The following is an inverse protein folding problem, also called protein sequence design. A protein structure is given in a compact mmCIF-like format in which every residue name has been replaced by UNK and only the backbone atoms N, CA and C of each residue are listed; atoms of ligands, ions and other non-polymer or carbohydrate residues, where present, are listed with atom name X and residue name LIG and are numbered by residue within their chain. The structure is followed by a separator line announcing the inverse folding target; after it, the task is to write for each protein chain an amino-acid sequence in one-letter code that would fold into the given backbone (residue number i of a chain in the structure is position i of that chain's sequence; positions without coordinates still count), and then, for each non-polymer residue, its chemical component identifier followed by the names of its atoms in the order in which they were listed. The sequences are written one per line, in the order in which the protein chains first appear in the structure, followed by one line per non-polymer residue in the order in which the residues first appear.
data_IF_605467155839
#
_entry.id   IF_605467155839
#
_cell.length_a   1.000
_cell.length_b   1.000
_cell.length_c   1.000
_cell.angle_alpha   90.00
_cell.angle_beta   90.00
_cell.angle_gamma   90.00
#
_symmetry.space_group_name_H-M   'P 1'
#
loop_
_entity.id
_entity.type
_entity.pdbx_description
1 polymer ?
#
# COMPACT_ATOMS: atom_id res chain seq x y z
N UNK A 1 17.71 10.95 2.98
CA UNK A 1 16.81 11.90 2.90
C UNK A 1 15.36 11.50 4.22
N UNK A 2 14.81 12.44 4.59
CA UNK A 2 13.75 11.94 5.75
C UNK A 2 12.46 11.82 4.79
N UNK A 3 11.46 10.88 5.27
CA UNK A 3 9.90 11.13 4.26
C UNK A 3 9.49 12.37 4.99
N UNK A 4 8.70 13.12 3.95
CA UNK A 4 7.61 14.08 4.57
C UNK A 4 6.45 13.74 5.09
N UNK A 5 6.01 14.23 6.09
CA UNK A 5 5.01 13.52 6.58
C UNK A 5 4.51 14.86 7.60
N UNK A 6 2.66 15.59 8.15
CA UNK A 6 2.04 16.24 8.78
C UNK A 6 2.96 15.90 10.21
N UNK A 7 3.13 17.24 10.81
CA UNK A 7 3.68 16.90 12.22
C UNK A 7 2.77 16.12 13.73
N UNK A 8 1.62 16.20 12.57
CA UNK A 8 0.19 15.88 13.58
C UNK A 8 -0.83 14.46 13.67
N UNK A 9 0.52 13.89 12.24
CA UNK A 9 -0.08 12.82 12.10
C UNK A 9 1.05 11.71 12.88
N UNK A 10 -0.06 10.51 13.71
CA UNK A 10 0.48 10.19 14.85
C UNK A 10 1.65 9.31 14.39
N UNK A 11 1.45 8.66 13.03
CA UNK A 11 3.13 8.05 12.78
C UNK A 11 4.46 8.86 13.15
N UNK A 12 4.27 10.36 13.15
CA UNK A 12 5.32 11.03 13.18
C UNK A 12 6.25 10.90 14.56
N UNK A 13 5.25 10.96 15.80
CA UNK A 13 5.78 10.76 17.06
C UNK A 13 6.50 9.33 17.03
N UNK A 14 5.84 8.57 16.88
CA UNK A 14 6.38 6.86 16.94
C UNK A 14 8.08 7.29 15.68
N UNK A 15 7.61 7.33 14.60
CA UNK A 15 9.04 6.99 14.11
C UNK A 15 10.42 8.08 14.42
N UNK A 16 9.95 9.05 15.17
CA UNK A 16 10.91 9.80 16.26
C UNK A 16 11.47 9.04 17.02
N UNK A 17 10.36 8.44 18.01
CA UNK A 17 11.12 7.46 18.83
C UNK A 17 11.54 6.55 18.73
N UNK A 18 11.67 5.75 17.14
CA UNK A 18 12.13 4.97 16.58
C UNK A 18 13.54 5.05 16.27
N UNK A 19 14.25 6.67 16.16
CA UNK A 19 15.40 7.10 15.58
C UNK A 19 15.07 7.31 14.09
N UNK A 20 13.79 7.37 13.47
CA UNK A 20 13.67 7.05 11.89
C UNK A 20 13.52 8.59 11.63
N UNK A 21 14.36 9.05 10.53
CA UNK A 21 14.14 10.31 10.51
C UNK A 21 12.93 10.24 9.30
N UNK A 22 12.01 11.57 10.15
CA UNK A 22 11.08 12.18 9.50
C UNK A 22 10.90 13.88 9.38
N UNK A 23 10.55 14.49 8.56
CA UNK A 23 10.68 15.65 7.88
C UNK A 23 9.35 15.97 8.01
N UNK A 24 8.76 17.55 8.57
CA UNK A 24 7.52 18.07 8.88
C UNK A 24 7.56 18.93 7.68
N UNK A 25 6.37 19.09 6.83
CA UNK A 25 6.08 19.60 5.75
C UNK A 25 7.01 20.99 5.42
N UNK A 26 6.65 22.10 6.65
CA UNK A 26 7.07 23.22 6.70
C UNK A 26 9.26 23.33 6.40
N UNK A 27 9.46 22.18 6.98
CA UNK A 27 10.87 22.29 6.69
C UNK A 27 11.07 21.69 5.39
N UNK A 28 10.39 21.03 5.09
CA UNK A 28 10.70 20.10 3.90
C UNK A 28 10.39 21.54 2.43
N UNK A 29 9.95 22.09 2.48
CA UNK A 29 9.16 22.83 1.39
C UNK A 29 10.31 24.16 1.57
N UNK A 30 11.25 23.83 2.23
CA UNK A 30 12.33 24.89 2.25
C UNK A 30 13.94 23.97 1.47
N UNK A 31 13.70 23.09 1.25
CA UNK A 31 14.54 22.33 0.17
C UNK A 31 14.53 22.82 -0.97
N UNK A 32 14.96 22.98 -2.00
CA UNK A 32 15.16 22.69 -3.35
C UNK A 32 15.73 21.47 -3.90
N UNK A 33 14.38 20.71 -3.95
CA UNK A 33 14.52 18.73 -3.86
C UNK A 33 12.86 18.67 -3.99
N UNK A 34 13.23 17.99 -5.55
CA UNK A 34 11.87 17.23 -6.14
C UNK A 34 11.84 15.83 -5.12
N UNK A 35 11.14 15.65 -4.45
CA UNK A 35 10.30 14.19 -3.52
C UNK A 35 10.07 13.48 -4.56
N UNK A 36 10.00 12.54 -3.75
CA UNK A 36 9.10 10.93 -4.65
C UNK A 36 7.83 11.64 -4.18
N UNK A 37 6.93 11.43 -5.15
CA UNK A 37 5.46 11.59 -4.78
C UNK A 37 5.00 9.81 -4.44
N UNK A 38 4.48 9.85 -3.36
CA UNK A 38 3.66 8.32 -2.89
C UNK A 38 2.21 8.37 -2.86
N UNK A 39 1.25 7.58 -3.58
CA UNK A 39 -0.04 7.80 -3.32
C UNK A 39 -0.14 6.23 -2.23
N UNK A 40 -1.02 6.22 -1.19
CA UNK A 40 -1.45 5.05 -0.44
C UNK A 40 -2.82 4.94 0.07
N UNK A 41 -3.24 4.36 -1.00
CA UNK A 41 -4.60 4.00 -0.72
C UNK A 41 -5.16 2.53 0.22
N UNK A 42 -5.19 3.29 1.36
CA UNK A 42 -5.17 2.42 2.41
C UNK A 42 -6.59 2.23 2.98
N UNK A 43 -6.90 0.66 2.60
CA UNK A 43 -7.96 -0.19 2.62
C UNK A 43 -8.03 -0.89 4.24
N UNK A 44 -6.96 -0.70 4.52
CA UNK A 44 -6.97 -1.63 6.04
C UNK A 44 -7.85 -1.18 7.25
N UNK A 45 -8.68 -1.33 7.58
CA UNK A 45 -9.53 -1.09 9.07
C UNK A 45 -9.20 -0.24 10.33
N UNK A 46 -7.90 -0.60 10.26
CA UNK A 46 -6.60 -0.61 10.80
C UNK A 46 -5.45 0.68 10.72
N UNK A 47 -6.44 1.90 9.96
CA UNK A 47 -5.54 3.14 9.28
C UNK A 47 -4.08 3.28 9.94
N UNK A 48 -4.41 3.67 11.10
CA UNK A 48 -2.55 4.33 11.85
C UNK A 48 -1.99 3.61 11.84
N UNK A 49 -1.73 2.19 12.20
CA UNK A 49 -0.72 0.93 12.46
C UNK A 49 -0.91 0.44 11.37
N UNK A 50 -0.97 0.79 9.96
CA UNK A 50 -0.82 0.15 8.41
C UNK A 50 -0.20 1.87 7.85
N UNK A 51 -0.62 2.78 8.60
CA UNK A 51 0.38 4.01 8.20
C UNK A 51 1.67 3.83 8.82
N UNK A 52 1.62 3.78 9.65
CA UNK A 52 2.75 3.77 11.06
C UNK A 52 4.23 2.82 10.30
N UNK A 53 3.28 1.51 9.81
CA UNK A 53 4.39 0.28 9.45
C UNK A 53 4.80 0.70 7.88
N UNK A 54 4.16 1.53 7.07
CA UNK A 54 4.34 1.71 5.43
C UNK A 54 5.10 2.77 5.83
N UNK A 55 5.17 3.77 6.56
CA UNK A 55 6.05 5.10 6.36
C UNK A 55 7.58 4.68 7.51
N UNK A 56 7.34 3.77 8.41
CA UNK A 56 8.73 3.33 8.47
C UNK A 56 9.25 2.26 7.09
N UNK A 57 8.99 1.85 6.40
CA UNK A 57 9.70 1.13 5.38
C UNK A 57 10.16 1.98 4.28
N UNK A 58 9.30 2.92 4.04
CA UNK A 58 9.43 3.83 2.84
C UNK A 58 10.31 5.22 3.50
N UNK A 59 10.51 5.54 4.65
CA UNK A 59 11.53 6.37 5.89
C UNK A 59 13.11 5.53 5.08
N UNK A 60 13.13 4.86 4.88
CA UNK A 60 14.52 3.46 4.53
C UNK A 60 15.21 3.98 3.25
N UNK A 61 14.88 5.04 3.01
CA UNK A 61 15.56 5.40 1.64
C UNK A 61 16.29 6.92 1.49
N UNK A 62 17.21 7.55 0.85
CA UNK A 62 18.44 8.05 0.98
C UNK A 62 16.95 9.37 0.28
N UNK A 63 16.73 9.21 -0.36
CA UNK A 63 15.63 10.08 -1.41
C UNK A 63 14.73 11.01 -0.18
N UNK A 64 14.23 11.77 -0.34
CA UNK A 64 12.66 12.67 0.04
C UNK A 64 11.73 11.90 -0.90
N UNK A 65 10.63 11.27 0.26
CA UNK A 65 9.45 10.86 -0.22
C UNK A 65 8.43 11.84 0.19
N UNK A 66 7.48 12.16 -0.46
CA UNK A 66 6.38 12.94 0.23
C UNK A 66 4.72 12.09 -0.29
N UNK A 67 4.10 11.82 0.60
CA UNK A 67 2.71 11.05 1.08
C UNK A 67 1.63 11.37 1.28
N UNK A 68 1.14 10.89 -0.04
CA UNK A 68 -0.39 11.00 0.40
C UNK A 68 -1.31 9.84 0.42
N UNK A 69 -1.91 10.33 1.31
CA UNK A 69 -2.73 9.43 2.30
C UNK A 69 -4.01 9.12 1.56
N UNK A 70 -5.03 8.31 0.67
CA UNK A 70 -5.85 8.11 -0.06
C UNK A 70 -6.97 7.14 0.30
N UNK A 71 -8.20 7.82 0.77
CA UNK A 71 -9.69 6.65 1.45
C UNK A 71 -10.30 6.80 0.36
N UNK A 72 -11.03 5.61 0.31
CA UNK A 72 -12.36 5.35 -0.65
C UNK A 72 -13.73 6.31 -0.07
N UNK A 73 -13.98 6.58 -0.93
CA UNK A 73 -15.38 7.42 -0.85
C UNK A 73 -16.53 6.32 -0.84
N UNK A 74 -16.64 6.02 -0.91
CA UNK A 74 -17.63 4.59 -0.86
C UNK A 74 -17.83 3.79 0.23
N UNK A 75 -16.82 4.11 0.98
CA UNK A 75 -16.78 3.26 2.41
C UNK A 75 -16.03 3.83 3.69
N UNK A 76 -16.95 3.63 5.04
CA UNK A 76 -16.68 4.68 5.74
C UNK A 76 -16.12 3.65 6.80
N UNK A 77 -14.94 3.76 7.46
CA UNK A 77 -13.89 3.32 8.21
C UNK A 77 -14.54 2.98 9.87
N UNK A 78 -14.95 2.19 9.90
CA UNK A 78 -15.42 1.84 11.37
C UNK A 78 -14.19 2.11 12.63
N UNK A 79 -13.11 1.93 12.13
CA UNK A 79 -12.10 1.71 13.34
C UNK A 79 -11.11 3.12 12.92
N UNK A 80 -11.62 3.68 12.62
CA UNK A 80 -10.56 5.21 12.79
C UNK A 80 -11.39 6.48 12.75
N UNK A 81 -11.00 7.68 13.58
CA UNK A 81 -11.98 8.96 14.17
C UNK A 81 -12.43 10.04 12.64
N UNK A 82 -13.38 10.20 12.32
CA UNK A 82 -13.38 11.22 11.44
C UNK A 82 -12.44 11.90 11.45
N UNK A 83 -12.08 13.07 12.68
CA UNK A 83 -11.18 13.85 12.65
C UNK A 83 -9.65 13.05 11.97
N UNK A 84 -9.33 11.81 12.49
CA UNK A 84 -8.57 11.58 11.51
C UNK A 84 -8.37 11.36 10.06
N UNK A 85 -9.33 11.43 9.34
CA UNK A 85 -9.72 11.07 8.03
C UNK A 85 -9.78 12.43 7.44
N UNK A 86 -10.44 13.11 8.05
CA UNK A 86 -10.69 14.59 7.68
C UNK A 86 -9.25 15.48 7.55
N UNK A 87 -8.38 14.98 8.38
CA UNK A 87 -7.22 15.82 8.37
C UNK A 87 -6.00 15.18 7.73
N UNK A 88 -5.73 14.05 7.11
CA UNK A 88 -4.92 13.12 7.11
C UNK A 88 -5.19 12.36 5.56
N UNK A 89 -6.41 11.99 5.29
CA UNK A 89 -7.13 11.95 4.04
C UNK A 89 -7.87 12.51 3.04
N UNK A 90 -6.65 11.94 1.71
CA UNK A 90 -7.72 12.68 0.59
C UNK A 90 -8.31 12.13 0.23
N UNK A 91 -9.57 11.88 -0.68
CA UNK A 91 -9.92 11.00 -1.92
C UNK A 91 -9.32 10.96 -3.85
N UNK A 92 -9.97 9.61 -4.10
CA UNK A 92 -9.30 9.66 -5.50
C UNK A 92 -10.07 10.68 -6.19
N UNK A 93 -11.00 11.30 -6.44
CA UNK A 93 -11.24 12.57 -6.94
C UNK A 93 -10.75 13.98 -7.00
N UNK A 94 -9.65 13.84 -5.17
CA UNK A 94 -9.06 15.00 -5.47
C UNK A 94 -7.85 14.60 -5.55
N UNK A 95 -7.58 13.65 -6.11
CA UNK A 95 -6.07 13.26 -6.59
C UNK A 95 -6.07 13.46 -8.26
N UNK A 96 -7.20 12.22 -8.95
CA UNK A 96 -7.07 11.97 -9.96
C UNK A 96 -6.33 12.76 -11.17
N UNK A 97 -6.53 14.04 -11.01
CA UNK A 97 -5.08 14.41 -11.70
C UNK A 97 -4.05 14.85 -11.57
N UNK A 98 -3.36 14.41 -10.03
CA UNK A 98 -1.55 14.49 -10.21
C UNK A 98 -1.19 12.99 -10.49
N UNK A 99 0.09 13.16 -11.02
CA UNK A 99 0.81 12.13 -11.26
C UNK A 99 1.92 11.83 -9.88
N UNK A 100 2.18 10.58 -9.91
CA UNK A 100 2.71 10.21 -8.45
C UNK A 100 3.75 8.45 -9.32
N UNK A 101 5.11 9.17 -8.33
CA UNK A 101 6.03 8.04 -9.05
C UNK A 101 5.99 6.59 -8.72
N UNK A 102 4.95 7.00 -7.13
CA UNK A 102 4.50 5.40 -6.92
C UNK A 102 3.04 5.36 -6.12
N UNK A 103 1.93 4.05 -6.78
CA UNK A 103 0.98 4.39 -5.85
C UNK A 103 1.18 2.62 -5.31
N UNK A 104 0.84 2.87 -3.47
CA UNK A 104 0.71 1.33 -2.87
C UNK A 104 -0.98 1.32 -2.49
N UNK A 105 -1.50 0.22 -2.77
CA UNK A 105 -2.72 -0.33 -2.66
C UNK A 105 -2.77 -1.44 -1.48
N UNK A 106 -3.06 -0.79 -0.07
CA UNK A 106 -2.83 -2.16 0.65
C UNK A 106 -4.39 -3.03 0.94
N UNK A 107 -4.27 -4.35 1.75
CA UNK A 107 -4.33 -5.05 1.70
C UNK A 107 -5.95 -5.00 2.40
N UNK A 108 -6.91 -5.85 2.58
CA UNK A 108 -8.14 -5.73 3.39
C UNK A 108 -8.77 -6.93 3.47
N UNK A 109 -9.64 -6.85 4.87
CA UNK A 109 -9.94 -8.32 5.62
C UNK A 109 -11.39 -8.38 4.98
N UNK A 110 -11.31 -8.96 3.26
CA UNK A 110 -12.52 -8.98 2.34
C UNK A 110 -11.72 -10.17 1.80
N UNK A 111 -10.88 -11.16 1.79
CA UNK A 111 -10.25 -12.16 0.95
C UNK A 111 -11.37 -13.38 0.77
N UNK A 112 -12.64 -13.49 1.65
CA UNK A 112 -13.83 -14.63 1.08
C UNK A 112 -14.84 -13.91 0.59
N UNK A 113 -14.67 -12.88 0.19
CA UNK A 113 -15.87 -12.14 -0.57
C UNK A 113 -15.61 -12.11 -1.84
N UNK A 114 -16.51 -12.15 -2.83
CA UNK A 114 -16.33 -12.36 -3.99
C UNK A 114 -15.84 -10.38 -4.33
N UNK A 115 -15.40 -10.35 -5.43
CA UNK A 115 -14.58 -8.87 -5.85
C UNK A 115 -15.70 -8.15 -5.62
N UNK A 116 -17.07 -8.63 -6.60
CA UNK A 116 -18.13 -7.64 -7.24
C UNK A 116 -18.64 -7.40 -6.07
N UNK A 117 -19.06 -8.56 -4.66
CA UNK A 117 -19.71 -7.56 -3.40
C UNK A 117 -18.94 -7.01 -2.67
N UNK A 118 -17.86 -6.55 -3.09
CA UNK A 118 -16.87 -5.73 -1.95
C UNK A 118 -17.25 -4.52 -1.96
N UNK A 119 -18.01 -3.19 -1.54
CA UNK A 119 -18.64 -2.06 -1.92
C UNK A 119 -18.01 -1.04 -2.11
N UNK A 120 -16.70 -1.01 -2.08
CA UNK A 120 -15.91 -0.21 -2.77
C UNK A 120 -15.03 -0.64 -4.42
N UNK A 121 -15.59 -1.88 -5.33
CA UNK A 121 -14.80 -2.28 -5.82
C UNK A 121 -14.73 -1.30 -7.03
N UNK A 122 -15.75 -1.09 -7.29
CA UNK A 122 -16.15 -0.02 -8.96
C UNK A 122 -15.05 1.05 -8.74
N UNK A 123 -14.89 1.64 -7.57
CA UNK A 123 -14.09 3.03 -7.11
C UNK A 123 -12.55 2.41 -7.27
N UNK A 124 -12.48 1.00 -6.80
CA UNK A 124 -11.18 0.45 -6.99
C UNK A 124 -10.74 0.07 -8.28
N UNK A 125 -11.80 -0.40 -9.05
CA UNK A 125 -10.98 -0.70 -10.46
C UNK A 125 -10.62 0.67 -10.95
N UNK A 126 -11.50 1.82 -10.92
CA UNK A 126 -11.39 3.06 -11.13
C UNK A 126 -9.91 3.50 -10.61
N UNK A 127 -9.22 3.47 -9.70
CA UNK A 127 -8.39 3.90 -9.45
C UNK A 127 -6.97 3.02 -9.98
N UNK A 128 -7.31 1.31 -9.93
CA UNK A 128 -6.30 0.18 -10.85
C UNK A 128 -5.79 1.15 -12.43
N UNK A 129 -7.32 1.38 -12.98
CA UNK A 129 -7.04 1.75 -14.27
C UNK A 129 -6.46 3.04 -14.54
N UNK A 130 -6.37 4.02 -13.66
CA UNK A 130 -6.22 5.30 -13.84
C UNK A 130 -4.43 5.28 -13.12
N UNK A 131 -4.37 4.35 -12.21
CA UNK A 131 -2.71 4.10 -11.99
C UNK A 131 -1.83 3.98 -13.10
N UNK A 132 -2.43 3.13 -14.31
CA UNK A 132 -1.62 2.61 -15.27
C UNK A 132 -1.16 3.88 -15.92
N UNK A 133 -1.67 5.34 -16.18
CA UNK A 133 -1.27 6.71 -16.65
C UNK A 133 -0.48 7.16 -15.55
N UNK A 134 -0.91 7.43 -14.68
CA UNK A 134 -0.59 8.20 -13.46
C UNK A 134 0.32 8.21 -12.46
N UNK A 135 0.69 6.72 -12.02
CA UNK A 135 1.40 6.60 -11.61
C UNK A 135 2.62 5.74 -12.13
N UNK A 136 3.85 5.93 -11.98
CA UNK A 136 5.28 4.89 -12.51
C UNK A 136 4.87 4.03 -12.24
N UNK A 137 5.11 3.09 -10.69
CA UNK A 137 4.94 1.93 -10.24
C UNK A 137 3.64 1.93 -9.11
N UNK A 138 3.27 0.85 -9.53
CA UNK A 138 2.01 0.54 -7.99
C UNK A 138 2.74 -0.57 -7.53
N UNK A 139 2.24 -0.50 -6.15
CA UNK A 139 2.39 -2.00 -5.22
C UNK A 139 1.69 -2.33 -4.76
N UNK A 140 0.85 -3.55 -5.10
CA UNK A 140 -0.43 -3.88 -4.77
C UNK A 140 0.12 -5.22 -2.92
N UNK A 141 -0.77 -4.98 -2.10
CA UNK A 141 -0.57 -5.49 -0.91
C UNK A 141 -1.75 -6.89 -0.42
N UNK A 142 -1.07 -7.93 -0.39
CA UNK A 142 -2.34 -9.01 0.06
C UNK A 142 -3.40 -8.49 -0.57
N UNK A 143 -4.57 -8.94 -0.07
CA UNK A 143 -6.23 -9.00 -0.83
C UNK A 143 -5.99 -7.67 -2.17
N UNK A 144 -5.42 -6.37 -2.03
CA UNK A 144 -5.39 -5.94 -3.37
C UNK A 144 -4.19 -6.59 -4.43
N UNK A 145 -3.09 -7.57 -3.93
CA UNK A 145 -2.85 -8.32 -5.30
C UNK A 145 -4.01 -9.06 -6.08
N UNK A 146 -4.25 -10.03 -5.00
CA UNK A 146 -5.67 -10.49 -5.69
C UNK A 146 -6.56 -9.50 -6.63
N UNK A 147 -6.98 -8.57 -6.15
CA UNK A 147 -7.47 -8.00 -6.97
C UNK A 147 -7.44 -7.26 -7.98
N UNK A 148 -5.78 -6.79 -8.23
CA UNK A 148 -5.13 -6.74 -9.35
C UNK A 148 -4.78 -7.35 -10.56
N UNK A 149 -4.44 -8.55 -10.08
CA UNK A 149 -4.30 -9.99 -10.54
C UNK A 149 -5.84 -10.34 -11.56
N UNK A 150 -6.97 -10.20 -10.78
CA UNK A 150 -7.98 -10.39 -11.55
C UNK A 150 -8.78 -9.37 -12.06
N UNK A 151 -8.46 -7.62 -11.79
CA UNK A 151 -8.82 -6.94 -13.07
C UNK A 151 -8.08 -6.57 -14.19
N UNK A 152 -6.80 -6.72 -13.97
CA UNK A 152 -5.34 -6.64 -14.89
C UNK A 152 -5.55 -7.51 -15.92
N UNK A 153 -6.00 -8.80 -15.32
CA UNK A 153 -5.34 -10.27 -15.93
C UNK A 153 -6.65 -11.33 -15.92
N UNK A 154 -7.85 -10.56 -15.19
CA UNK A 154 -8.93 -11.68 -15.09
C UNK A 154 -8.37 -12.84 -14.56
N UNK A 155 -7.49 -13.39 -13.67
CA UNK A 155 -7.06 -14.39 -12.57
C UNK A 155 -7.88 -14.43 -10.97
N UNK A 156 -8.31 -15.15 -10.97
CA UNK A 156 -9.36 -15.70 -10.12
C UNK A 156 -8.51 -15.76 -8.79
N UNK A 157 -9.42 -15.72 -7.91
CA UNK A 157 -8.70 -16.29 -6.29
C UNK A 157 -9.30 -17.16 -5.93
N UNK A 158 -8.85 -18.36 -5.48
CA UNK A 158 -9.48 -19.76 -4.99
C UNK A 158 -9.52 -19.45 -3.26
N UNK A 159 -10.74 -19.98 -2.80
CA UNK A 159 -10.83 -20.25 -1.57
C UNK A 159 -10.03 -21.78 -1.14
N UNK A 160 -9.25 -21.82 0.29
CA UNK A 160 -9.07 -22.69 0.76
C UNK A 160 -9.93 -23.70 1.58
N UNK A 161 -10.05 -24.39 1.79
CA UNK A 161 -10.59 -25.83 2.63
C UNK A 161 -10.31 -25.05 3.87
N UNK A 162 -8.78 -24.79 4.47
CA UNK A 162 -8.34 -24.40 5.48
C UNK A 162 -7.60 -23.33 5.38
N UNK A 163 -7.26 -22.90 6.83
CA UNK A 163 -6.31 -21.81 6.62
C UNK A 163 -5.16 -22.28 6.17
N UNK A 164 -4.28 -21.80 5.38
CA UNK A 164 -2.97 -21.82 5.23
C UNK A 164 -1.84 -20.91 6.24
N UNK A 165 -1.42 -21.53 7.46
CA UNK A 165 -0.70 -20.99 8.33
C UNK A 165 0.51 -21.41 8.68
N UNK A 166 1.99 -20.52 8.40
CA UNK A 166 3.25 -21.40 8.72
C UNK A 166 4.24 -20.51 8.51
N UNK A 167 5.30 -21.13 8.37
CA UNK A 167 6.88 -20.84 7.70
C UNK A 167 7.26 -21.36 6.63
N UNK A 168 7.38 -21.24 5.40
CA UNK A 168 7.40 -21.97 3.95
C UNK A 168 8.94 -21.12 3.13
N UNK A 169 9.12 -22.39 2.62
CA UNK A 169 9.96 -21.83 1.56
C UNK A 169 9.92 -21.57 0.32
N UNK A 170 10.45 -20.34 0.16
CA UNK A 170 10.31 -19.53 -1.27
C UNK A 170 11.65 -19.99 -1.69
N UNK A 171 11.36 -20.40 -3.42
CA UNK A 171 12.50 -20.09 -4.31
C UNK A 171 12.63 -19.09 -5.15
N UNK A 172 13.41 -18.75 -5.54
CA UNK A 172 13.67 -17.31 -6.59
C UNK A 172 13.63 -18.18 -7.77
N UNK A 173 12.60 -18.05 -8.32
CA UNK A 173 12.33 -18.50 -9.95
C UNK A 173 12.76 -17.28 -11.31
N UNK A 174 13.55 -16.23 -10.65
CA UNK A 174 13.66 -15.17 -11.73
C UNK A 174 15.11 -14.48 -11.13
N UNK A 175 16.19 -15.29 -11.32
CA UNK A 175 17.51 -14.96 -10.87
C UNK A 175 18.17 -13.58 -10.86
N UNK A 176 18.04 -12.91 -11.74
CA UNK A 176 18.29 -11.46 -12.39
C UNK A 176 17.10 -10.56 -12.22
N UNK A 177 16.17 -10.72 -11.51
CA UNK A 177 15.26 -9.77 -11.19
C UNK A 177 15.81 -8.44 -10.41
N UNK A 178 15.39 -7.51 -10.58
CA UNK A 178 15.94 -6.31 -9.65
C UNK A 178 15.30 -5.92 -8.07
N UNK A 179 13.87 -6.25 -8.00
CA UNK A 179 12.95 -6.70 -6.95
C UNK A 179 13.63 -7.94 -6.09
N UNK A 180 14.48 -8.78 -6.59
CA UNK A 180 14.80 -10.11 -6.02
C UNK A 180 16.81 -9.78 -5.36
N UNK A 181 17.11 -8.68 -6.02
CA UNK A 181 18.68 -8.10 -5.31
C UNK A 181 18.64 -8.80 -3.88
N UNK A 182 19.58 -9.19 -3.26
CA UNK A 182 19.97 -9.48 -1.91
C UNK A 182 19.08 -10.40 -1.23
N UNK A 183 18.21 -11.27 -1.61
CA UNK A 183 17.66 -12.39 -1.25
C UNK A 183 18.46 -13.82 -1.54
N UNK A 184 17.96 -14.70 -0.53
CA UNK A 184 18.77 -16.08 -0.70
C UNK A 184 18.13 -16.53 -1.68
N UNK A 185 18.56 -17.57 -2.53
CA UNK A 185 17.98 -18.84 -3.05
C UNK A 185 16.57 -18.97 -2.99
N UNK A 186 16.69 -19.26 -1.69
CA UNK A 186 15.32 -19.81 -0.80
C UNK A 186 15.49 -19.43 0.66
N UNK A 187 14.61 -18.60 0.72
CA UNK A 187 14.22 -18.13 1.80
C UNK A 187 12.86 -18.47 2.29
N UNK A 188 12.52 -18.07 3.83
CA UNK A 188 11.43 -18.59 4.78
C UNK A 188 10.36 -17.20 4.80
N UNK A 189 9.14 -17.88 3.75
CA UNK A 189 8.08 -17.03 4.00
C UNK A 189 6.89 -17.09 5.08
N UNK A 190 6.68 -16.24 6.28
CA UNK A 190 4.67 -16.44 6.57
C UNK A 190 3.98 -16.25 6.15
N UNK A 191 3.17 -17.09 6.22
CA UNK A 191 1.82 -17.34 5.41
C UNK A 191 0.91 -17.30 6.09
N UNK A 192 -0.79 -17.02 6.28
CA UNK A 192 -1.60 -16.75 6.91
C UNK A 192 -2.64 -16.36 6.43
N UNK A 193 -3.26 -17.18 5.32
CA UNK A 193 -4.10 -16.84 4.47
C UNK A 193 -5.71 -18.08 4.33
N UNK A 194 -6.45 -17.52 3.58
CA UNK A 194 -7.72 -18.66 3.37
C UNK A 194 -7.67 -18.53 2.15
N UNK A 195 -6.82 -17.65 0.69
CA UNK A 195 -7.28 -17.47 -0.35
C UNK A 195 -5.82 -17.59 -0.97
N UNK A 196 -5.74 -17.74 -2.44
CA UNK A 196 -4.54 -18.08 -3.13
C UNK A 196 -5.15 -17.64 -4.48
N UNK A 197 -4.17 -17.07 -5.59
CA UNK A 197 -4.06 -17.10 -6.90
C UNK A 197 -3.05 -17.69 -7.45
N UNK A 198 -3.42 -19.03 -8.32
CA UNK A 198 -3.16 -19.58 -8.92
C UNK A 198 -2.56 -18.98 -10.45
N UNK A 199 -1.19 -18.16 -10.36
CA UNK A 199 -0.75 -17.72 -11.40
C UNK A 199 -0.05 -19.35 -12.30
N UNK A 200 -0.50 -19.90 -13.67
CA UNK A 200 0.31 -21.04 -13.96
C UNK A 200 1.18 -19.51 -15.21
N UNK A 201 2.66 -20.37 -14.81
CA UNK A 201 3.91 -19.82 -15.84
C UNK A 201 4.25 -20.79 -16.88
#
# INVERSE_FOLDING_TARGET
MPIKIPNNLPAFSTLVNENIFVMADEKASRQDIRPLKVAIVNLMPTKIVTETQLLRLLSNTPLQVDITLVKTETHNPKNTSQEHLVNFYTTFNQIKEQYFDALIITGAPVELLDFNSVHYWKELCDIMEWSKTHAFSTVHICWAAFAGLYYHYGIQKQVLDKKMFGIFPHKINAINHPLLKGFDDIFMVPHSRYTLSLIHI
#
